data_IF_262990254982
#
_entry.id   IF_262990254982
#
_cell.length_a   1.000
_cell.length_b   1.000
_cell.length_c   1.000
_cell.angle_alpha   90.00
_cell.angle_beta   90.00
_cell.angle_gamma   90.00
#
_symmetry.space_group_name_H-M   'P 1'
#
loop_
_entity.id
_entity.type
_entity.pdbx_description
1 polymer ?
#
# COMPACT_ATOMS: atom_id res chain seq x y z
N UNK A 1 28.02 21.27 60.90
CA UNK A 1 27.45 20.90 60.20
C UNK A 1 27.07 21.44 58.75
N UNK A 2 28.06 21.89 58.00
CA UNK A 2 27.61 22.86 56.95
C UNK A 2 28.32 22.58 55.23
N UNK A 3 28.66 21.38 55.32
CA UNK A 3 29.47 21.25 53.83
C UNK A 3 28.43 19.67 53.42
N UNK A 4 27.20 19.26 53.44
CA UNK A 4 26.74 18.32 53.08
C UNK A 4 25.34 18.39 52.32
N UNK A 5 24.83 19.88 52.23
CA UNK A 5 23.58 20.27 51.53
C UNK A 5 24.05 21.35 50.54
N UNK A 6 25.29 21.42 50.02
CA UNK A 6 25.71 22.75 49.11
C UNK A 6 26.43 21.91 47.38
N UNK A 7 26.08 20.76 47.60
CA UNK A 7 26.19 20.01 45.96
C UNK A 7 25.23 19.20 45.56
N UNK A 8 24.08 19.44 45.75
CA UNK A 8 23.43 19.05 44.74
C UNK A 8 21.89 19.89 44.03
N UNK A 9 22.60 21.38 44.06
CA UNK A 9 22.01 22.95 43.72
C UNK A 9 22.98 22.78 42.75
N UNK A 10 23.32 22.18 41.53
CA UNK A 10 23.50 22.28 39.96
C UNK A 10 23.98 21.36 39.06
N UNK A 11 22.89 20.91 38.32
CA UNK A 11 23.30 19.95 37.35
C UNK A 11 21.63 19.93 36.42
N UNK A 12 21.38 21.37 35.81
CA UNK A 12 20.72 21.49 34.62
C UNK A 12 21.21 21.21 33.65
N UNK A 13 20.72 20.75 32.63
CA UNK A 13 21.13 20.02 31.69
C UNK A 13 21.97 19.82 31.30
N UNK A 14 21.87 18.30 30.70
CA UNK A 14 22.53 17.90 29.79
C UNK A 14 21.80 16.85 28.75
N UNK A 15 21.49 17.68 27.34
CA UNK A 15 20.65 17.18 26.44
C UNK A 15 21.07 16.40 25.95
N UNK A 16 20.12 15.41 25.70
CA UNK A 16 20.54 14.05 25.76
C UNK A 16 20.98 13.64 24.45
N UNK A 17 22.58 13.04 24.82
CA UNK A 17 24.29 12.87 23.90
C UNK A 17 23.24 11.97 22.55
N UNK A 18 23.88 12.32 21.40
CA UNK A 18 23.58 11.30 19.89
C UNK A 18 23.22 10.15 20.15
N UNK A 19 23.68 9.51 21.54
CA UNK A 19 23.35 7.72 21.36
C UNK A 19 22.08 7.71 22.00
N UNK A 20 21.34 8.66 22.93
CA UNK A 20 20.56 8.31 23.71
C UNK A 20 19.62 8.81 22.97
N UNK A 21 19.30 9.80 22.09
CA UNK A 21 18.87 10.44 21.13
C UNK A 21 18.65 8.98 20.12
N UNK A 22 19.46 8.17 19.39
CA UNK A 22 19.81 7.40 18.99
C UNK A 22 18.89 6.05 19.71
N UNK A 23 19.39 5.79 20.25
CA UNK A 23 18.84 4.83 21.39
C UNK A 23 16.95 5.37 21.60
N UNK A 24 16.39 6.81 22.17
CA UNK A 24 15.19 6.90 22.14
C UNK A 24 14.49 6.62 20.48
N UNK A 25 14.84 7.24 19.36
CA UNK A 25 14.74 6.92 18.16
C UNK A 25 14.61 5.37 17.56
N UNK A 26 15.13 4.67 18.09
CA UNK A 26 15.25 3.26 17.67
C UNK A 26 14.55 2.46 19.19
N UNK A 27 14.26 2.79 19.86
CA UNK A 27 13.18 2.41 20.56
C UNK A 27 12.07 3.27 20.62
N UNK A 28 11.37 4.00 19.70
CA UNK A 28 10.25 4.41 19.18
C UNK A 28 9.57 3.84 18.03
N UNK A 29 10.61 3.54 17.68
CA UNK A 29 10.51 2.58 15.85
C UNK A 29 10.40 1.11 16.16
N UNK A 30 10.59 0.69 17.16
CA UNK A 30 10.73 -0.58 18.03
C UNK A 30 9.34 -0.84 18.50
N UNK A 31 9.11 0.17 19.13
CA UNK A 31 7.24 0.12 19.61
C UNK A 31 6.17 0.37 19.31
N UNK A 32 6.13 1.39 17.79
CA UNK A 32 5.03 1.98 17.69
C UNK A 32 5.05 1.59 15.81
N UNK A 33 6.64 1.29 15.50
CA UNK A 33 6.83 1.23 13.60
C UNK A 33 7.08 3.27 13.50
N UNK A 34 6.69 3.38 12.32
CA UNK A 34 7.03 4.74 11.41
C UNK A 34 6.32 4.59 10.58
N UNK A 35 5.25 6.13 10.55
CA UNK A 35 4.41 6.07 9.50
C UNK A 35 5.06 6.35 8.02
N UNK A 36 4.20 6.00 7.16
CA UNK A 36 5.23 5.79 5.92
C UNK A 36 6.06 6.98 4.95
N UNK A 37 4.95 8.14 5.26
CA UNK A 37 5.48 9.37 4.95
C UNK A 37 6.57 10.32 5.47
N UNK A 38 6.65 9.72 6.50
CA UNK A 38 7.87 10.14 7.54
C UNK A 38 9.38 9.56 7.25
N UNK A 39 9.29 8.26 6.77
CA UNK A 39 10.03 7.39 5.94
C UNK A 39 10.42 7.96 4.84
N UNK A 40 9.59 8.09 4.05
CA UNK A 40 9.60 8.73 2.52
C UNK A 40 9.74 10.26 2.73
N UNK A 41 9.82 11.33 3.36
CA UNK A 41 10.48 12.24 3.19
C UNK A 41 11.50 12.07 4.16
N UNK A 42 12.12 11.37 4.79
CA UNK A 42 13.41 11.41 5.09
C UNK A 42 14.64 10.75 4.13
N UNK A 43 13.57 10.02 3.45
CA UNK A 43 14.82 9.39 2.29
C UNK A 43 15.06 10.12 1.44
N UNK A 44 14.07 10.96 0.86
CA UNK A 44 14.00 12.12 -0.43
C UNK A 44 14.23 13.36 -0.09
N UNK A 45 15.17 13.76 1.35
CA UNK A 45 15.74 14.55 1.52
C UNK A 45 17.09 14.54 0.89
N UNK A 46 16.91 15.39 -0.12
CA UNK A 46 18.29 15.58 -0.32
C UNK A 46 19.21 16.75 0.53
N UNK A 47 20.44 15.93 0.75
CA UNK A 47 21.82 16.67 1.75
C UNK A 47 22.45 17.56 1.35
N UNK A 48 22.53 17.65 -0.02
CA UNK A 48 23.12 18.22 -0.84
C UNK A 48 22.81 19.58 -1.57
N UNK A 49 21.34 19.12 -2.18
CA UNK A 49 20.81 20.45 -2.89
C UNK A 49 20.18 21.66 -1.42
N UNK A 50 20.36 21.45 -0.27
CA UNK A 50 20.74 22.51 1.09
C UNK A 50 21.37 23.43 0.74
N UNK A 51 21.97 24.05 -0.24
CA UNK A 51 22.64 25.02 0.02
C UNK A 51 22.20 26.52 -0.45
N UNK A 52 20.70 26.52 -1.09
CA UNK A 52 20.38 27.79 -1.30
C UNK A 52 19.16 28.59 -0.29
N UNK A 53 19.23 27.54 0.86
CA UNK A 53 18.52 28.41 2.02
C UNK A 53 19.71 29.05 3.26
N UNK A 54 19.36 30.34 3.83
CA UNK A 54 19.94 30.49 4.55
C UNK A 54 20.14 30.08 6.15
N UNK A 55 21.24 29.81 6.76
CA UNK A 55 21.52 28.47 7.48
C UNK A 55 20.58 28.43 9.16
N UNK A 56 19.90 29.61 8.89
CA UNK A 56 18.72 29.14 9.65
C UNK A 56 17.63 28.64 9.65
N UNK A 57 17.11 28.58 8.13
CA UNK A 57 16.40 27.96 7.91
C UNK A 57 15.79 26.76 8.23
N UNK A 58 17.05 25.86 8.14
CA UNK A 58 18.07 24.63 7.83
C UNK A 58 17.96 23.79 8.70
N UNK A 59 17.75 24.75 10.64
CA UNK A 59 18.05 23.65 11.32
C UNK A 59 16.40 23.84 12.20
N UNK A 60 15.60 24.56 11.89
CA UNK A 60 14.50 24.82 13.50
C UNK A 60 13.51 24.07 13.14
N UNK A 61 13.06 22.87 11.93
CA UNK A 61 12.04 21.97 12.06
C UNK A 61 12.51 20.93 12.44
N UNK A 62 13.97 20.74 12.81
CA UNK A 62 14.79 19.33 13.36
C UNK A 62 14.94 19.57 14.99
N UNK A 63 15.09 21.08 15.19
CA UNK A 63 15.11 21.89 16.44
C UNK A 63 13.73 21.48 16.90
N UNK A 64 12.90 22.26 16.61
CA UNK A 64 11.44 21.83 16.95
C UNK A 64 10.55 20.96 16.62
N UNK A 65 10.88 19.42 16.54
CA UNK A 65 10.99 18.21 16.31
C UNK A 65 11.39 17.85 17.74
N UNK A 66 12.64 17.97 17.48
CA UNK A 66 13.58 17.75 18.92
C UNK A 66 12.72 18.36 20.18
N UNK A 67 12.65 19.56 20.43
CA UNK A 67 11.98 20.26 21.42
C UNK A 67 10.33 19.73 21.25
N UNK A 68 9.68 19.57 20.56
CA UNK A 68 8.59 18.49 20.75
C UNK A 68 8.60 17.29 21.17
N UNK A 69 9.93 16.34 20.90
CA UNK A 69 10.03 14.79 21.68
C UNK A 69 10.39 15.38 23.10
N UNK A 70 10.88 16.01 23.74
CA UNK A 70 11.62 16.38 24.55
C UNK A 70 10.32 17.35 25.38
N UNK A 71 9.68 18.30 24.72
CA UNK A 71 8.40 18.95 26.15
C UNK A 71 7.37 17.64 25.92
N UNK A 72 6.82 16.44 25.18
CA UNK A 72 6.23 15.80 25.34
C UNK A 72 6.97 14.84 26.60
N UNK A 73 8.56 14.20 26.63
CA UNK A 73 8.73 13.41 27.58
C UNK A 73 9.01 13.98 28.59
N UNK A 74 9.05 15.47 29.02
CA UNK A 74 9.00 16.26 30.18
C UNK A 74 7.86 16.29 31.00
N UNK A 75 6.63 16.47 29.78
CA UNK A 75 4.97 16.53 30.44
C UNK A 75 4.44 15.06 30.40
N UNK A 76 5.11 13.95 30.06
CA UNK A 76 4.93 12.51 30.86
C UNK A 76 5.23 12.00 31.35
N UNK A 77 7.01 12.80 31.88
CA UNK A 77 7.49 12.18 32.99
C UNK A 77 6.90 13.12 34.54
N UNK A 78 7.01 14.51 33.92
CA UNK A 78 7.08 15.25 35.41
C UNK A 78 5.67 15.79 35.43
N UNK A 79 4.68 15.40 34.76
CA UNK A 79 3.19 15.74 35.16
C UNK A 79 2.55 16.86 35.90
N UNK A 80 2.11 16.85 36.69
CA UNK A 80 2.02 18.53 37.61
C UNK A 80 2.91 18.81 38.14
N UNK A 81 4.14 18.49 38.13
CA UNK A 81 5.19 19.49 38.69
C UNK A 81 5.87 20.52 37.71
N UNK A 82 5.40 20.22 36.56
CA UNK A 82 6.11 21.11 35.57
C UNK A 82 5.04 22.56 35.87
N UNK A 83 5.18 24.22 35.82
CA UNK A 83 4.33 25.01 36.01
C UNK A 83 3.56 25.21 35.16
N UNK A 84 1.79 25.53 35.14
CA UNK A 84 1.05 25.71 34.03
C UNK A 84 1.05 26.22 33.01
N UNK A 85 2.55 27.67 33.60
CA UNK A 85 2.85 28.71 32.32
C UNK A 85 1.31 29.43 32.35
N UNK A 86 0.05 29.70 33.06
CA UNK A 86 -1.17 30.30 33.08
C UNK A 86 -1.69 29.14 32.17
N UNK A 87 -3.60 29.92 31.91
CA UNK A 87 -4.32 28.61 31.48
C UNK A 87 -4.56 29.77 29.50
N UNK A 88 -4.30 29.25 29.13
CA UNK A 88 -5.18 29.67 27.61
C UNK A 88 -6.74 30.33 27.72
N UNK A 89 -6.95 31.36 27.35
CA UNK A 89 -8.80 31.60 27.43
C UNK A 89 -9.64 30.82 26.65
N UNK A 90 -10.82 30.27 26.78
CA UNK A 90 -11.58 29.21 26.25
C UNK A 90 -11.30 29.40 24.83
N UNK A 91 -11.23 30.99 24.42
CA UNK A 91 -11.92 30.87 22.90
C UNK A 91 -9.91 30.47 22.21
N UNK A 92 -9.22 30.69 23.03
CA UNK A 92 -7.80 30.33 22.04
C UNK A 92 -7.77 29.21 22.53
N UNK A 93 -8.21 28.38 23.47
CA UNK A 93 -8.05 27.20 23.83
C UNK A 93 -8.45 25.89 22.45
N UNK A 94 -9.70 26.79 22.42
CA UNK A 94 -10.61 25.81 21.38
C UNK A 94 -10.43 26.14 19.66
N UNK A 95 -9.40 27.58 19.54
CA UNK A 95 -8.87 28.05 18.50
C UNK A 95 -7.73 27.30 18.12
N UNK A 96 -6.87 26.49 19.25
CA UNK A 96 -5.56 25.53 19.26
C UNK A 96 -5.90 24.29 19.17
N UNK A 97 -7.32 24.10 19.65
CA UNK A 97 -7.62 21.99 19.81
C UNK A 97 -8.32 22.26 18.24
N UNK A 98 -9.18 23.42 17.29
CA UNK A 98 -9.44 22.60 16.27
C UNK A 98 -8.13 22.79 14.95
N UNK A 99 -7.21 23.38 15.13
CA UNK A 99 -5.77 23.26 14.62
C UNK A 99 -5.23 21.68 14.77
N UNK A 100 -5.17 21.74 16.20
CA UNK A 100 -4.41 20.40 16.55
C UNK A 100 -4.89 18.55 16.33
N UNK A 101 -6.65 19.15 16.27
CA UNK A 101 -7.14 17.90 15.80
C UNK A 101 -6.84 17.65 14.32
N UNK A 102 -6.70 18.25 13.49
CA UNK A 102 -6.00 18.16 12.32
C UNK A 102 -4.99 17.77 11.86
N UNK A 103 -4.08 17.68 13.03
CA UNK A 103 -2.81 16.58 12.89
C UNK A 103 -2.96 15.32 14.53
N UNK A 104 -4.38 15.10 14.33
CA UNK A 104 -5.04 13.89 15.36
C UNK A 104 -4.45 13.87 16.56
N UNK A 105 -4.05 14.90 16.83
CA UNK A 105 -3.60 15.47 18.31
C UNK A 105 -4.40 16.55 19.14
N UNK A 106 -4.57 15.89 20.76
CA UNK A 106 -5.47 17.32 21.13
C UNK A 106 -4.92 17.38 22.57
N UNK A 107 -4.37 18.75 23.59
CA UNK A 107 -4.12 18.97 24.67
C UNK A 107 -4.84 18.63 25.14
N UNK A 108 -4.39 17.75 26.73
CA UNK A 108 -5.40 17.34 27.35
C UNK A 108 -6.15 18.59 28.73
N UNK A 109 -5.53 19.36 28.23
CA UNK A 109 -6.17 21.07 29.41
C UNK A 109 -5.83 22.01 28.61
N UNK A 110 -6.54 23.00 29.57
CA UNK A 110 -6.02 24.51 28.90
C UNK A 110 -5.31 25.48 29.01
N UNK A 111 -3.95 24.55 29.55
CA UNK A 111 -2.83 25.20 30.67
C UNK A 111 -1.58 25.04 29.51
N UNK A 112 -1.15 26.38 29.37
CA UNK A 112 0.04 26.49 28.45
C UNK A 112 0.67 25.59 27.92
N UNK A 113 1.41 24.74 28.93
CA UNK A 113 2.46 23.61 29.09
C UNK A 113 1.90 22.77 28.26
N UNK A 114 0.71 21.84 28.15
CA UNK A 114 -0.31 20.63 27.63
C UNK A 114 -0.01 20.86 25.83
N UNK A 115 -0.29 22.40 25.59
CA UNK A 115 -0.41 22.76 24.21
C UNK A 115 1.42 22.92 23.61
N UNK A 116 2.08 23.40 24.23
CA UNK A 116 3.43 23.71 23.51
C UNK A 116 4.06 22.44 23.19
N UNK A 117 4.12 21.26 23.26
CA UNK A 117 4.87 20.31 22.01
C UNK A 117 3.84 20.23 20.84
N UNK A 118 2.41 20.42 21.31
CA UNK A 118 1.73 20.24 19.31
C UNK A 118 2.04 21.41 18.52
N UNK A 119 2.45 22.57 19.53
CA UNK A 119 2.63 24.18 18.76
C UNK A 119 4.25 23.82 18.30
N UNK A 120 4.87 23.15 18.55
CA UNK A 120 6.21 22.82 18.27
C UNK A 120 6.34 21.79 16.94
N UNK A 121 5.51 21.44 17.44
CA UNK A 121 5.17 20.43 15.96
C UNK A 121 4.54 20.89 14.89
N UNK A 122 3.02 21.30 14.77
CA UNK A 122 2.72 22.27 14.21
C UNK A 122 4.05 23.50 13.60
N UNK A 123 4.30 24.44 14.32
CA UNK A 123 5.51 25.32 13.88
C UNK A 123 6.50 24.36 13.04
N UNK A 124 7.35 22.77 13.18
CA UNK A 124 7.98 22.39 12.60
C UNK A 124 7.35 22.16 11.45
N UNK A 125 5.88 21.73 10.93
CA UNK A 125 4.87 21.84 10.04
C UNK A 125 5.27 23.11 9.18
N UNK A 126 4.99 23.95 9.53
CA UNK A 126 4.73 25.67 9.22
C UNK A 126 5.80 26.59 9.25
N UNK A 127 6.72 26.20 9.51
CA UNK A 127 8.05 26.82 9.55
C UNK A 127 8.73 27.94 8.46
N UNK A 128 7.52 27.72 7.48
CA UNK A 128 8.25 28.95 6.44
C UNK A 128 7.60 30.43 6.67
N UNK A 129 6.94 30.66 7.46
CA UNK A 129 6.11 31.81 7.93
C UNK A 129 6.98 32.81 8.88
N UNK A 130 8.09 33.30 9.85
CA UNK A 130 8.18 33.73 10.72
C UNK A 130 9.92 33.71 11.14
N UNK A 131 10.77 34.71 10.88
CA UNK A 131 12.41 34.59 11.19
C UNK A 131 12.11 34.74 12.86
N UNK A 132 13.75 34.44 13.31
CA UNK A 132 14.21 35.23 14.48
C UNK A 132 14.48 34.17 15.25
N UNK A 133 15.56 33.81 15.88
CA UNK A 133 16.58 33.84 17.18
C UNK A 133 17.54 32.81 17.36
N UNK A 134 18.74 33.52 17.77
CA UNK A 134 19.96 33.11 17.41
C UNK A 134 20.68 32.17 18.16
N UNK A 135 22.03 31.63 17.09
CA UNK A 135 23.26 31.59 17.69
C UNK A 135 23.78 30.29 18.77
N UNK A 136 23.28 29.35 18.73
CA UNK A 136 23.87 28.40 19.62
C UNK A 136 24.14 26.64 18.89
N UNK A 137 25.81 26.29 18.22
CA UNK A 137 26.31 25.27 18.16
C UNK A 137 26.45 24.35 16.96
N UNK A 138 27.64 25.19 16.44
CA UNK A 138 28.40 24.27 14.89
C UNK A 138 27.87 23.14 14.63
N UNK A 139 28.02 22.86 13.40
CA UNK A 139 27.35 21.32 12.78
C UNK A 139 27.86 20.39 12.01
N UNK A 140 29.55 20.45 11.89
CA UNK A 140 30.56 19.64 11.01
C UNK A 140 29.81 18.54 11.28
N UNK A 141 29.51 18.02 12.20
CA UNK A 141 29.75 16.46 12.75
C UNK A 141 28.35 15.37 12.23
N UNK A 142 27.51 16.41 12.09
CA UNK A 142 26.04 15.74 12.24
C UNK A 142 25.65 15.53 10.69
N UNK A 143 26.41 15.68 9.69
CA UNK A 143 25.76 15.60 8.51
C UNK A 143 26.40 14.26 7.81
N UNK A 144 27.15 13.93 8.09
CA UNK A 144 27.95 12.38 8.28
C UNK A 144 26.75 11.13 8.84
N UNK A 145 26.54 11.98 10.09
CA UNK A 145 26.00 10.72 10.56
C UNK A 145 24.46 10.26 10.28
N UNK A 146 23.64 11.75 9.83
CA UNK A 146 22.49 11.80 9.09
C UNK A 146 22.43 10.91 7.61
N UNK A 147 23.61 11.18 7.06
CA UNK A 147 23.72 10.46 5.76
C UNK A 147 23.81 8.45 6.37
N UNK A 148 24.35 8.00 7.74
CA UNK A 148 24.51 7.03 7.19
C UNK A 148 23.11 6.60 8.00
N UNK A 149 22.53 7.14 8.70
CA UNK A 149 21.07 6.54 8.98
C UNK A 149 20.39 6.77 7.69
N UNK A 150 20.29 7.65 6.88
CA UNK A 150 20.02 7.55 5.70
C UNK A 150 19.86 6.34 4.94
N UNK A 151 21.44 5.99 4.87
CA UNK A 151 21.81 4.48 4.34
C UNK A 151 21.03 3.21 5.21
N UNK A 152 20.90 3.26 5.98
CA UNK A 152 20.27 2.56 6.86
C UNK A 152 18.85 2.13 6.96
N UNK A 153 18.35 3.09 6.64
CA UNK A 153 17.31 3.43 6.70
C UNK A 153 16.80 3.13 5.14
N UNK A 154 17.45 3.32 4.18
CA UNK A 154 17.36 3.00 2.72
C UNK A 154 17.51 1.35 2.53
N UNK A 155 18.21 1.04 3.48
CA UNK A 155 18.83 -0.75 3.24
C UNK A 155 17.77 -1.45 4.39
N UNK A 156 17.09 -1.02 5.19
CA UNK A 156 15.69 -1.95 5.64
C UNK A 156 15.37 -1.70 5.22
N UNK A 157 14.40 -0.56 4.51
CA UNK A 157 13.69 -0.36 3.47
C UNK A 157 13.56 -1.14 2.32
N UNK A 158 14.89 -0.82 1.61
CA UNK A 158 15.15 -2.33 0.66
C UNK A 158 14.82 -3.61 0.46
N UNK A 159 14.98 -4.32 2.19
CA UNK A 159 14.92 -5.38 2.68
C UNK A 159 13.27 -5.82 3.12
N UNK A 160 12.64 -4.44 3.21
CA UNK A 160 10.99 -4.67 3.68
C UNK A 160 11.23 -5.47 5.46
N UNK A 161 12.04 -4.53 6.07
CA UNK A 161 12.41 -5.17 7.69
C UNK A 161 12.23 -3.53 8.24
N UNK A 162 11.69 -2.51 7.64
CA UNK A 162 10.94 -1.79 8.03
C UNK A 162 9.34 -1.69 8.88
N UNK A 163 9.39 -1.15 10.20
CA UNK A 163 8.38 -1.60 11.44
C UNK A 163 7.51 -0.04 11.05
N UNK A 164 6.34 -0.66 9.92
CA UNK A 164 5.24 0.47 9.54
C UNK A 164 4.11 0.86 10.76
N UNK A 165 3.33 1.93 10.96
CA UNK A 165 2.56 2.49 11.37
C UNK A 165 1.30 2.94 10.10
N UNK A 166 0.33 2.13 10.27
CA UNK A 166 -0.69 1.77 8.91
C UNK A 166 -2.03 3.05 9.06
N UNK A 167 -2.61 3.47 8.59
CA UNK A 167 -4.00 3.90 8.80
C UNK A 167 -4.52 3.04 9.68
N UNK A 168 -5.74 2.94 9.91
CA UNK A 168 -6.63 2.20 10.89
C UNK A 168 -7.37 1.62 9.43
N UNK A 169 -7.78 0.35 9.29
CA UNK A 169 -8.73 -0.12 8.22
C UNK A 169 -8.26 -0.30 7.23
N UNK A 170 -6.59 0.05 7.08
CA UNK A 170 -5.85 -0.08 5.30
C UNK A 170 -5.97 -1.62 4.52
N UNK A 171 -5.32 -1.23 3.72
CA UNK A 171 -5.63 -2.65 2.64
C UNK A 171 -4.32 -3.37 2.52
N UNK A 172 -3.97 -5.27 3.32
CA UNK A 172 -3.06 -5.42 3.48
C UNK A 172 -3.20 -6.50 2.23
N UNK A 173 -2.27 -5.86 1.03
CA UNK A 173 -1.78 -6.70 -0.41
C UNK A 173 -1.11 -7.46 -0.76
N UNK A 174 -1.31 -8.59 -0.65
CA UNK A 174 -0.12 -9.89 -1.32
C UNK A 174 -0.30 -10.12 -2.71
N UNK A 175 1.00 -9.94 -3.01
CA UNK A 175 1.08 -9.43 -4.24
C UNK A 175 2.36 -10.94 -4.40
N UNK A 176 2.24 -11.65 -5.95
CA UNK A 176 2.93 -12.81 -6.15
C UNK A 176 4.54 -12.30 -6.60
N UNK A 177 4.60 -12.43 -7.34
CA UNK A 177 5.96 -11.71 -8.16
C UNK A 177 6.30 -10.39 -8.53
N UNK A 178 5.10 -9.47 -7.71
CA UNK A 178 4.92 -8.19 -7.94
C UNK A 178 3.67 -7.97 -8.77
N UNK A 179 2.63 -7.17 -8.29
CA UNK A 179 1.16 -6.62 -9.29
C UNK A 179 1.57 -5.60 -9.12
N UNK A 180 1.20 -4.93 -10.50
CA UNK A 180 1.35 -3.79 -10.95
C UNK A 180 -0.01 -2.84 -10.43
N UNK A 181 -1.07 -3.60 -10.52
CA UNK A 181 -2.07 -3.16 -9.73
C UNK A 181 -2.24 -2.97 -8.05
N UNK A 182 -1.33 -3.37 -7.52
CA UNK A 182 -1.11 -3.01 -6.12
C UNK A 182 -0.09 -1.51 -6.07
N UNK A 183 0.68 -1.55 -7.13
CA UNK A 183 1.61 -0.52 -7.17
C UNK A 183 0.68 1.11 -7.36
N UNK A 184 -0.50 0.46 -8.14
CA UNK A 184 -1.33 1.66 -8.99
C UNK A 184 -2.04 1.99 -7.94
N UNK A 185 -2.68 0.95 -6.76
CA UNK A 185 -3.49 0.90 -5.43
C UNK A 185 -2.26 1.84 -4.77
N UNK A 186 -1.40 2.17 -4.78
CA UNK A 186 -0.70 2.54 -3.61
C UNK A 186 -0.36 3.79 -4.28
N UNK A 187 0.16 4.16 -5.24
CA UNK A 187 -0.12 5.36 -6.27
C UNK A 187 -1.48 6.39 -6.07
N UNK A 188 -2.78 5.58 -5.99
CA UNK A 188 -3.92 6.45 -5.83
C UNK A 188 -4.48 7.13 -4.37
N UNK A 189 -3.72 6.06 -3.29
CA UNK A 189 -4.37 5.95 -2.01
C UNK A 189 -3.02 7.12 -1.18
N UNK A 190 -3.28 7.09 -0.22
CA UNK A 190 -2.14 7.53 0.71
C UNK A 190 -1.22 6.39 1.12
N UNK A 191 -0.10 6.86 1.32
CA UNK A 191 0.95 6.05 1.40
C UNK A 191 0.91 4.89 2.42
N UNK A 192 0.18 4.97 3.85
CA UNK A 192 -0.67 4.94 4.76
C UNK A 192 -2.01 3.87 4.77
N UNK A 193 -2.21 4.05 3.60
CA UNK A 193 -3.54 3.16 3.12
C UNK A 193 -3.18 1.69 2.52
N UNK A 194 -2.25 1.46 2.11
CA UNK A 194 -1.89 0.31 1.20
C UNK A 194 -0.55 0.03 1.66
N UNK A 195 -0.50 -1.56 2.41
CA UNK A 195 0.59 -2.11 2.73
C UNK A 195 1.14 -2.79 1.56
N UNK A 196 1.84 -3.19 0.73
CA UNK A 196 1.97 -4.39 0.30
C UNK A 196 2.69 -5.39 0.92
N UNK A 197 2.99 -6.37 0.36
CA UNK A 197 3.38 -8.25 1.06
C UNK A 197 3.73 -8.41 -0.40
N UNK A 198 5.28 -8.72 -0.54
CA UNK A 198 5.88 -9.19 -2.05
C UNK A 198 6.91 -10.21 -1.26
N UNK A 199 7.07 -10.75 -2.24
CA UNK A 199 8.97 -12.12 -2.27
C UNK A 199 9.90 -10.96 -2.47
N UNK A 200 9.99 -9.95 -3.56
CA UNK A 200 10.88 -9.25 -4.02
C UNK A 200 10.34 -7.36 -3.66
N UNK A 201 11.01 -6.63 -3.66
CA UNK A 201 10.18 -4.81 -3.57
C UNK A 201 10.35 -4.85 -5.61
N UNK A 202 8.95 -4.37 -5.74
CA UNK A 202 8.81 -3.57 -7.56
C UNK A 202 8.13 -2.49 -7.06
N UNK A 203 8.47 -1.58 -7.53
CA UNK A 203 8.04 -0.22 -7.20
C UNK A 203 7.81 0.53 -5.95
N UNK A 204 7.44 0.34 -5.60
CA UNK A 204 6.60 0.89 -4.16
C UNK A 204 7.95 1.27 -3.06
N UNK A 205 7.43 2.34 -2.52
CA UNK A 205 7.69 3.22 -1.40
C UNK A 205 7.49 2.46 0.28
N UNK A 206 6.57 1.75 -0.13
CA UNK A 206 5.51 1.33 1.30
C UNK A 206 5.79 -0.48 0.96
N UNK A 207 6.45 -1.26 1.73
CA UNK A 207 6.21 -2.69 1.56
C UNK A 207 7.13 -3.58 2.47
N UNK A 208 6.41 -4.73 2.59
CA UNK A 208 7.48 -6.02 3.42
C UNK A 208 7.51 -6.96 2.45
N UNK A 209 8.71 -7.63 3.07
CA UNK A 209 9.01 -9.00 2.27
C UNK A 209 8.54 -10.24 2.92
N UNK A 210 7.81 -10.61 2.21
CA UNK A 210 7.04 -11.81 2.71
C UNK A 210 7.71 -13.18 1.85
N UNK A 211 7.97 -14.35 2.56
CA UNK A 211 7.90 -15.71 2.18
C UNK A 211 7.07 -16.60 2.52
N UNK A 212 6.03 -16.58 1.93
CA UNK A 212 5.01 -17.84 1.51
C UNK A 212 4.84 -19.16 2.21
N UNK A 213 6.13 -19.49 1.67
CA UNK A 213 6.52 -21.35 2.27
C UNK A 213 6.91 -21.02 3.31
N UNK A 214 7.64 -19.84 4.21
CA UNK A 214 8.72 -19.69 5.13
C UNK A 214 7.74 -20.07 6.70
N UNK A 215 8.63 -19.99 7.47
CA UNK A 215 8.16 -20.70 8.90
C UNK A 215 6.71 -19.83 9.23
N UNK A 216 5.98 -20.14 9.49
CA UNK A 216 5.01 -19.58 10.22
C UNK A 216 4.95 -18.31 10.84
N UNK A 217 6.22 -18.25 11.92
CA UNK A 217 6.59 -17.58 13.14
C UNK A 217 7.12 -16.04 12.38
N UNK A 218 7.75 -16.75 11.07
CA UNK A 218 8.25 -15.44 10.32
C UNK A 218 7.62 -14.40 9.41
N UNK A 219 6.22 -15.46 8.92
CA UNK A 219 5.62 -14.77 8.40
C UNK A 219 4.32 -13.56 9.67
N UNK A 220 4.31 -14.01 10.80
CA UNK A 220 3.70 -13.31 11.79
C UNK A 220 4.91 -12.26 11.70
N UNK A 221 5.55 -12.50 11.92
CA UNK A 221 6.87 -11.09 12.51
C UNK A 221 7.07 -10.48 11.31
N UNK A 222 6.97 -10.46 10.21
CA UNK A 222 6.50 -9.62 8.83
C UNK A 222 4.87 -8.79 8.91
N UNK A 223 4.17 -9.47 9.39
CA UNK A 223 2.33 -8.92 9.66
C UNK A 223 2.96 -8.18 10.37
N UNK A 224 3.07 -8.36 11.98
CA UNK A 224 3.51 -7.21 12.78
C UNK A 224 4.32 -6.01 12.17
N UNK A 225 4.75 -6.54 11.62
CA UNK A 225 6.22 -5.35 10.82
C UNK A 225 5.06 -3.87 10.12
N UNK A 226 4.50 -4.86 9.21
CA UNK A 226 3.43 -4.39 8.10
C UNK A 226 1.92 -3.20 8.91
N UNK A 227 2.23 -3.79 10.26
CA UNK A 227 0.59 -3.14 10.79
C UNK A 227 -0.86 -4.17 10.53
N UNK A 228 -0.50 -5.29 10.14
CA UNK A 228 -1.17 -6.29 9.65
C UNK A 228 -2.61 -6.30 10.51
N UNK A 229 -2.40 -5.92 11.78
CA UNK A 229 -3.16 -5.98 12.73
C UNK A 229 -4.45 -4.85 12.62
N UNK A 230 -4.25 -3.58 12.22
CA UNK A 230 -4.82 -2.55 12.14
C UNK A 230 -5.71 -2.27 10.59
N UNK A 231 -4.87 -3.75 9.77
CA UNK A 231 -5.44 -3.75 8.47
C UNK A 231 -7.37 -3.53 8.41
N UNK A 232 -8.05 -3.23 7.52
CA UNK A 232 -9.54 -3.77 7.50
C UNK A 232 -10.17 -4.33 6.75
N UNK A 233 -8.71 -5.28 5.75
CA UNK A 233 -8.96 -6.30 4.66
C UNK A 233 -7.82 -6.66 4.41
N UNK A 234 -7.68 -7.95 3.48
CA UNK A 234 -6.46 -8.57 2.91
C UNK A 234 -6.81 -8.67 1.66
N UNK A 235 -6.14 -8.04 0.40
CA UNK A 235 -6.25 -8.68 -0.93
C UNK A 235 -5.35 -8.93 -1.46
N UNK A 236 -5.58 -10.51 -2.30
CA UNK A 236 -4.32 -11.13 -2.80
C UNK A 236 -4.64 -11.00 -4.12
N UNK A 237 -3.54 -10.70 -5.17
CA UNK A 237 -3.35 -10.80 -6.35
C UNK A 237 -2.83 -11.68 -6.91
N UNK A 238 -3.08 -12.95 -7.56
CA UNK A 238 -2.66 -14.35 -7.96
C UNK A 238 -2.26 -13.94 -9.81
N UNK A 239 -2.29 -12.84 -10.15
CA UNK A 239 -2.43 -13.11 -11.85
C UNK A 239 -1.52 -12.19 -12.01
N UNK A 240 -0.37 -12.90 -12.97
CA UNK A 240 0.76 -11.61 -13.52
C UNK A 240 0.34 -10.80 -14.43
N UNK A 241 1.10 -9.46 -14.07
CA UNK A 241 0.69 -8.43 -14.60
C UNK A 241 0.15 -8.30 -16.03
N UNK A 242 0.85 -9.36 -17.18
CA UNK A 242 0.48 -9.69 -18.45
C UNK A 242 -0.22 -10.26 -18.73
N UNK A 243 -1.32 -11.12 -17.39
CA UNK A 243 -2.50 -11.90 -17.96
C UNK A 243 -3.76 -11.37 -16.99
N UNK A 244 -3.72 -9.98 -16.90
CA UNK A 244 -4.78 -9.17 -15.94
C UNK A 244 -5.88 -9.76 -16.55
N UNK A 245 -5.86 -9.30 -17.94
CA UNK A 245 -6.92 -9.89 -18.65
C UNK A 245 -6.97 -11.03 -19.43
N UNK A 246 -8.04 -12.06 -19.26
CA UNK A 246 -7.69 -13.30 -19.75
C UNK A 246 -6.63 -14.01 -19.75
N UNK A 247 -6.27 -14.20 -18.39
CA UNK A 247 -5.29 -14.88 -17.74
C UNK A 247 -4.82 -16.75 -17.98
N UNK A 248 -4.28 -17.49 -18.67
CA UNK A 248 -4.41 -19.06 -19.02
C UNK A 248 -4.09 -19.78 -17.51
N UNK A 249 -3.81 -20.84 -17.55
CA UNK A 249 -3.39 -21.83 -16.91
C UNK A 249 -2.08 -21.11 -16.26
N UNK A 250 -1.01 -20.85 -17.04
CA UNK A 250 -0.14 -20.14 -16.51
C UNK A 250 0.28 -18.88 -16.21
N UNK A 251 -1.27 -17.92 -16.54
CA UNK A 251 -1.35 -16.79 -15.77
C UNK A 251 -1.16 -16.41 -14.27
N UNK A 252 -0.93 -17.37 -13.62
CA UNK A 252 -0.95 -16.78 -12.61
C UNK A 252 0.53 -16.61 -11.86
N UNK A 253 0.31 -16.43 -10.39
CA UNK A 253 1.76 -16.39 -9.49
C UNK A 253 1.48 -17.30 -8.28
N UNK A 254 0.46 -17.67 -7.85
CA UNK A 254 0.40 -18.10 -6.98
C UNK A 254 -0.75 -19.39 -7.42
N UNK A 255 -0.57 -20.61 -6.92
CA UNK A 255 -1.40 -21.62 -7.10
C UNK A 255 -2.68 -21.42 -6.54
N UNK A 256 -4.24 -22.14 -6.67
CA UNK A 256 -5.07 -22.16 -5.68
C UNK A 256 -4.05 -23.19 -4.07
N UNK A 257 -3.23 -23.38 -4.22
CA UNK A 257 -2.75 -24.08 -2.52
C UNK A 257 -2.40 -22.92 -1.78
N UNK A 258 -1.46 -21.93 -3.02
CA UNK A 258 -0.83 -20.99 -1.97
C UNK A 258 -1.79 -19.79 -1.77
N UNK A 259 -2.35 -19.60 -1.91
CA UNK A 259 -3.93 -18.84 -2.05
C UNK A 259 -4.74 -19.74 -0.37
N UNK A 260 -4.57 -20.61 -0.86
CA UNK A 260 -5.36 -21.43 0.45
C UNK A 260 -4.81 -21.36 1.19
N UNK A 261 -2.96 -21.80 1.09
CA UNK A 261 -2.48 -21.56 2.74
C UNK A 261 -2.01 -20.18 2.98
N UNK A 262 -2.08 -19.26 2.08
CA UNK A 262 -2.09 -17.73 2.36
C UNK A 262 -2.92 -17.11 4.06
N UNK A 263 -4.22 -17.59 2.91
CA UNK A 263 -5.16 -17.19 3.68
C UNK A 263 -5.61 -18.16 5.01
N UNK A 264 -5.19 -19.45 5.22
CA UNK A 264 -4.69 -19.95 6.62
C UNK A 264 -4.33 -19.51 7.41
N UNK A 265 -2.89 -18.92 6.69
CA UNK A 265 -1.81 -17.95 7.64
C UNK A 265 -2.36 -17.09 8.70
N UNK A 266 -2.94 -16.46 7.31
CA UNK A 266 -3.80 -14.61 7.69
C UNK A 266 -4.99 -14.95 9.22
N UNK A 267 -5.17 -16.08 8.76
CA UNK A 267 -6.52 -16.43 10.19
C UNK A 267 -5.95 -16.89 11.28
N UNK A 268 -4.79 -17.73 10.86
CA UNK A 268 -3.57 -18.30 12.07
C UNK A 268 -3.33 -16.90 13.02
N UNK A 269 -3.11 -15.94 12.25
CA UNK A 269 -2.01 -14.77 12.81
C UNK A 269 -3.53 -13.91 13.47
N UNK A 270 -4.51 -13.90 12.75
CA UNK A 270 -5.86 -13.26 13.76
C UNK A 270 -5.94 -13.81 15.30
N UNK A 271 -5.80 -14.91 14.90
CA UNK A 271 -6.63 -16.24 16.28
C UNK A 271 -5.21 -16.19 17.26
N UNK A 272 -3.91 -15.91 16.39
CA UNK A 272 -2.92 -15.81 17.63
C UNK A 272 -2.74 -14.66 18.39
N UNK A 273 -3.29 -13.91 17.48
CA UNK A 273 -3.58 -12.05 18.31
C UNK A 273 -4.38 -11.81 18.91
N UNK A 274 -5.76 -12.20 18.51
CA UNK A 274 -7.11 -12.23 19.38
C UNK A 274 -7.87 -10.95 18.92
N UNK A 275 -7.90 -11.46 17.41
CA UNK A 275 -8.45 -9.98 16.75
C UNK A 275 -9.32 -10.70 15.47
N UNK A 276 -10.44 -9.65 14.86
CA UNK A 276 -11.12 -10.31 14.19
C UNK A 276 -10.72 -10.78 12.65
N UNK A 277 -10.88 -12.08 12.07
CA UNK A 277 -11.04 -12.19 10.61
C UNK A 277 -11.14 -11.33 9.59
N UNK A 278 -10.00 -10.58 9.08
CA UNK A 278 -10.35 -10.03 8.06
C UNK A 278 -10.93 -10.30 6.79
N UNK A 279 -11.58 -9.52 5.76
CA UNK A 279 -12.32 -10.03 5.04
C UNK A 279 -11.13 -9.95 3.69
N UNK A 280 -11.40 -11.11 3.05
CA UNK A 280 -10.55 -11.51 2.04
C UNK A 280 -10.54 -11.12 0.25
N UNK A 281 -10.11 -10.07 -0.41
CA UNK A 281 -10.51 -10.06 -1.75
C UNK A 281 -9.29 -10.46 -2.33
N UNK A 282 -10.46 -11.30 -3.38
CA UNK A 282 -8.95 -11.51 -4.45
C UNK A 282 -9.13 -11.62 -6.09
N UNK A 283 -8.40 -10.68 -6.37
CA UNK A 283 -8.50 -10.17 -8.12
C UNK A 283 -7.97 -11.59 -9.11
N UNK A 284 -9.09 -12.46 -9.25
CA UNK A 284 -8.63 -13.89 -9.63
C UNK A 284 -9.93 -14.15 -10.69
N UNK A 285 -9.28 -15.07 -11.80
CA UNK A 285 -10.11 -15.80 -12.41
C UNK A 285 -10.93 -16.94 -11.49
N UNK A 286 -12.18 -16.51 -11.65
CA UNK A 286 -13.32 -17.48 -10.70
C UNK A 286 -12.70 -19.08 -11.62
N UNK A 287 -12.71 -18.83 -12.67
CA UNK A 287 -12.52 -20.69 -13.27
C UNK A 287 -10.89 -20.75 -13.76
N UNK A 288 -10.25 -19.95 -12.78
CA UNK A 288 -8.69 -20.89 -12.65
C UNK A 288 -8.61 -22.28 -11.74
N UNK A 289 -8.38 -23.01 -12.65
CA UNK A 289 -8.50 -24.49 -12.24
C UNK A 289 -6.78 -24.99 -12.19
N UNK A 290 -7.14 -25.70 -10.94
CA UNK A 290 -5.85 -26.36 -10.72
C UNK A 290 -6.37 -28.17 -10.78
N UNK A 291 -5.10 -28.91 -11.63
CA UNK A 291 -5.84 -30.49 -11.65
C UNK A 291 -4.59 -31.20 -10.65
N UNK A 292 -4.89 -31.98 -10.12
CA UNK A 292 -3.73 -32.86 -9.69
C UNK A 292 -3.57 -34.16 -10.23
N UNK A 293 -2.82 -35.25 -10.91
CA UNK A 293 -2.85 -35.97 -11.82
C UNK A 293 -1.30 -37.08 -11.00
N UNK A 294 -1.65 -37.96 -11.04
CA UNK A 294 -0.92 -39.63 -10.60
C UNK A 294 -0.46 -40.57 -11.54
N UNK A 295 0.31 -40.64 -11.40
CA UNK A 295 1.67 -41.35 -12.42
C UNK A 295 2.16 -42.42 -11.46
N UNK A 296 1.73 -43.99 -12.06
CA UNK A 296 2.18 -44.91 -11.27
C UNK A 296 3.43 -45.70 -11.81
N UNK A 297 4.24 -45.09 -12.83
CA UNK A 297 5.37 -45.30 -13.70
C UNK A 297 5.63 -44.47 -14.55
N UNK A 298 7.11 -44.70 -15.20
CA UNK A 298 7.69 -43.36 -15.68
C UNK A 298 6.81 -43.86 -17.25
N UNK A 299 6.43 -45.34 -17.43
CA UNK A 299 6.04 -45.23 -19.12
C UNK A 299 4.17 -45.22 -18.87
N UNK A 300 3.90 -44.62 -17.55
CA UNK A 300 2.45 -44.74 -17.64
C UNK A 300 1.78 -43.18 -18.04
N UNK A 301 0.36 -42.99 -18.54
CA UNK A 301 0.17 -41.89 -18.86
C UNK A 301 -0.33 -41.62 -17.61
N UNK A 302 -0.61 -40.22 -17.23
CA UNK A 302 -0.82 -39.38 -16.26
C UNK A 302 -2.41 -39.57 -16.18
N UNK A 303 -2.82 -39.85 -14.84
CA UNK A 303 -4.18 -39.60 -14.49
C UNK A 303 -4.76 -38.86 -13.55
N UNK A 304 -5.78 -37.97 -14.01
CA UNK A 304 -6.58 -37.02 -12.94
C UNK A 304 -7.31 -37.63 -11.92
N UNK A 305 -6.97 -36.81 -10.69
CA UNK A 305 -7.07 -37.74 -9.83
C UNK A 305 -8.16 -36.51 -8.94
N UNK A 306 -7.45 -35.60 -9.16
CA UNK A 306 -8.79 -34.12 -8.79
C UNK A 306 -8.30 -32.94 -9.31
N UNK A 307 -9.58 -32.52 -9.66
CA UNK A 307 -9.39 -30.82 -10.26
C UNK A 307 -10.38 -29.65 -9.33
N UNK A 308 -10.35 -28.91 -9.03
CA UNK A 308 -10.98 -27.60 -8.76
C UNK A 308 -10.60 -26.69 -8.97
N UNK A 309 -11.75 -25.33 -9.05
CA UNK A 309 -11.81 -24.34 -9.50
C UNK A 309 -11.41 -23.03 -8.19
N UNK A 310 -11.05 -22.08 -8.66
CA UNK A 310 -10.69 -21.18 -7.63
C UNK A 310 -12.06 -20.53 -7.03
N UNK A 311 -13.38 -20.60 -7.83
CA UNK A 311 -14.80 -20.27 -7.41
C UNK A 311 -15.12 -21.47 -6.48
N UNK A 312 -14.91 -22.70 -6.55
CA UNK A 312 -15.37 -24.21 -6.28
C UNK A 312 -14.71 -23.77 -4.41
N UNK A 313 -13.12 -23.20 -4.69
CA UNK A 313 -12.11 -23.73 -3.43
C UNK A 313 -12.54 -22.51 -2.78
N UNK A 314 -13.06 -21.38 -2.99
CA UNK A 314 -13.45 -20.17 -2.43
C UNK A 314 -14.97 -20.59 -1.52
N UNK A 315 -15.72 -21.06 -1.93
CA UNK A 315 -16.91 -21.38 -1.79
C UNK A 315 -16.79 -22.34 -0.63
N UNK A 316 -15.92 -23.88 -0.27
CA UNK A 316 -15.85 -24.88 0.72
C UNK A 316 -15.26 -24.07 1.62
N UNK A 317 -14.03 -23.21 1.29
CA UNK A 317 -13.46 -21.75 2.67
C UNK A 317 -14.36 -20.86 2.96
N UNK A 318 -15.56 -20.53 2.40
CA UNK A 318 -16.46 -19.62 2.87
C UNK A 318 -17.30 -20.22 3.54
N UNK A 319 -17.83 -21.81 3.16
CA UNK A 319 -18.28 -22.38 4.40
C UNK A 319 -17.96 -22.26 6.05
N UNK A 320 -16.90 -21.99 5.77
CA UNK A 320 -16.34 -21.61 7.36
C UNK A 320 -16.45 -20.46 8.02
N UNK A 321 -17.49 -20.23 7.82
CA UNK A 321 -17.46 -18.58 8.02
C UNK A 321 -16.83 -17.80 7.84
N UNK A 322 -16.16 -17.14 6.45
CA UNK A 322 -15.21 -16.30 6.12
C UNK A 322 -15.54 -15.66 4.97
N UNK A 323 -15.38 -14.55 4.88
CA UNK A 323 -15.69 -13.80 3.96
C UNK A 323 -14.78 -13.05 3.42
N UNK A 324 -14.71 -14.01 1.92
CA UNK A 324 -14.31 -14.37 1.18
C UNK A 324 -14.70 -13.97 -0.28
N UNK A 325 -13.93 -12.66 -1.21
CA UNK A 325 -14.73 -12.60 -2.35
C UNK A 325 -13.88 -12.52 -3.57
N UNK A 326 -14.67 -12.83 -4.93
CA UNK A 326 -13.55 -13.47 -5.86
C UNK A 326 -13.94 -12.05 -6.77
N UNK A 327 -13.05 -11.26 -6.95
CA UNK A 327 -13.34 -9.97 -8.08
C UNK A 327 -12.62 -10.14 -9.53
N UNK A 328 -13.38 -11.11 -10.47
CA UNK A 328 -13.05 -11.63 -11.79
C UNK A 328 -12.67 -10.32 -12.44
N UNK A 329 -11.31 -9.69 -12.72
CA UNK A 329 -11.24 -8.95 -13.91
C UNK A 329 -11.62 -9.05 -15.32
N UNK A 330 -11.91 -10.89 -15.69
CA UNK A 330 -12.32 -10.99 -17.38
C UNK A 330 -13.73 -11.00 -16.95
N UNK A 331 -14.45 -11.15 -16.13
CA UNK A 331 -16.08 -11.01 -16.16
C UNK A 331 -16.10 -9.66 -15.99
N UNK A 332 -15.57 -8.71 -15.67
CA UNK A 332 -15.51 -7.23 -15.44
C UNK A 332 -15.37 -6.57 -17.06
N UNK A 333 -14.17 -6.91 -17.26
CA UNK A 333 -14.01 -6.47 -18.65
C UNK A 333 -14.66 -7.23 -20.08
N UNK A 334 -15.04 -8.28 -19.49
CA UNK A 334 -15.65 -8.83 -20.91
C UNK A 334 -17.20 -8.22 -20.61
N UNK A 335 -18.22 -8.31 -19.78
CA UNK A 335 -19.27 -7.19 -19.31
C UNK A 335 -19.94 -5.88 -19.70
N UNK A 336 -18.26 -5.22 -19.91
CA UNK A 336 -18.27 -3.67 -20.35
C UNK A 336 -17.90 -3.73 -21.99
N UNK A 337 -17.31 -5.07 -22.38
CA UNK A 337 -17.16 -5.09 -23.62
C UNK A 337 -18.69 -5.65 -24.43
N UNK A 338 -19.69 -6.38 -23.74
CA UNK A 338 -20.74 -6.51 -24.25
C UNK A 338 -21.42 -5.60 -24.24
N UNK A 339 -21.22 -4.62 -23.30
CA UNK A 339 -21.92 -3.27 -23.15
C UNK A 339 -22.07 -2.29 -24.43
N UNK A 340 -21.03 -1.79 -24.29
CA UNK A 340 -20.49 -1.66 -25.77
C UNK A 340 -20.56 -2.17 -26.59
N UNK A 341 -20.66 -3.12 -27.35
CA UNK A 341 -21.06 -4.03 -28.19
C UNK A 341 -22.36 -3.58 -28.79
N UNK A 342 -23.11 -3.20 -27.57
CA UNK A 342 -24.61 -3.13 -27.38
C UNK A 342 -25.33 -3.95 -28.85
N UNK A 343 -25.15 -5.43 -29.07
CA UNK A 343 -25.80 -6.74 -29.69
C UNK A 343 -25.10 -6.44 -30.87
N UNK A 344 -24.22 -5.57 -30.93
CA UNK A 344 -23.21 -5.80 -32.53
C UNK A 344 -22.76 -7.57 -32.44
N UNK A 345 -22.25 -7.89 -33.51
CA UNK A 345 -21.01 -8.54 -33.87
C UNK A 345 -19.67 -8.43 -32.98
N UNK A 346 -18.83 -8.92 -31.86
CA UNK A 346 -17.84 -8.88 -31.62
C UNK A 346 -17.07 -9.52 -32.49
N UNK A 347 -15.89 -8.99 -32.86
CA UNK A 347 -14.21 -9.36 -33.69
C UNK A 347 -13.14 -9.36 -32.54
N UNK A 348 -12.65 -10.26 -32.11
CA UNK A 348 -11.43 -10.06 -31.21
C UNK A 348 -10.44 -9.52 -32.59
N UNK A 349 -9.75 -8.89 -32.14
CA UNK A 349 -8.44 -8.55 -33.29
C UNK A 349 -6.95 -8.33 -32.52
N UNK A 350 -6.12 -9.29 -32.58
CA UNK A 350 -5.02 -9.15 -32.14
C UNK A 350 -4.03 -9.82 -33.51
N UNK A 351 -2.54 -9.42 -32.87
CA UNK A 351 -1.25 -10.06 -33.62
C UNK A 351 -1.39 -11.66 -33.58
N UNK A 352 -1.13 -12.14 -34.31
CA UNK A 352 -1.04 -13.87 -34.40
C UNK A 352 -0.49 -14.61 -33.00
N UNK A 353 0.01 -14.15 -32.47
CA UNK A 353 0.70 -14.58 -30.94
C UNK A 353 -0.63 -14.17 -30.29
N UNK A 354 -0.62 -12.75 -29.78
CA UNK A 354 -2.32 -12.94 -29.15
C UNK A 354 -3.51 -13.50 -29.47
N UNK A 355 -3.69 -13.61 -31.03
CA UNK A 355 -4.65 -14.53 -31.62
C UNK A 355 -5.01 -16.19 -30.90
N UNK A 356 -3.48 -16.76 -30.97
CA UNK A 356 -3.35 -18.00 -30.45
C UNK A 356 -3.57 -18.11 -28.78
N UNK A 357 -2.94 -17.01 -28.49
CA UNK A 357 -2.96 -16.96 -26.62
C UNK A 357 -4.31 -16.80 -25.82
N UNK A 358 -5.16 -15.89 -26.42
CA UNK A 358 -6.33 -15.24 -25.97
C UNK A 358 -7.36 -15.75 -26.61
N UNK A 359 -7.29 -16.01 -28.31
CA UNK A 359 -8.72 -15.70 -29.07
C UNK A 359 -9.99 -16.38 -28.83
N UNK A 360 -9.35 -18.00 -28.81
CA UNK A 360 -10.04 -18.89 -28.53
C UNK A 360 -10.69 -18.91 -27.08
N UNK A 361 -9.95 -18.52 -26.07
CA UNK A 361 -10.73 -18.19 -25.00
C UNK A 361 -11.43 -16.69 -24.39
N UNK A 362 -10.99 -15.74 -25.18
CA UNK A 362 -12.33 -14.77 -25.36
C UNK A 362 -13.56 -14.51 -25.84
N UNK A 363 -13.85 -15.66 -26.99
CA UNK A 363 -15.12 -15.94 -27.16
C UNK A 363 -15.91 -17.35 -26.59
N UNK A 364 -14.89 -17.89 -25.57
CA UNK A 364 -15.53 -19.24 -24.44
C UNK A 364 -16.15 -18.31 -23.38
N UNK A 365 -15.09 -17.35 -23.01
CA UNK A 365 -15.79 -16.16 -21.90
C UNK A 365 -16.74 -15.63 -22.36
N UNK A 366 -17.00 -15.20 -23.47
CA UNK A 366 -17.82 -14.22 -24.05
C UNK A 366 -18.86 -15.19 -23.67
N UNK A 367 -19.16 -16.35 -24.15
CA UNK A 367 -20.41 -16.83 -24.31
C UNK A 367 -20.77 -17.53 -22.84
N UNK A 368 -20.18 -17.58 -21.78
CA UNK A 368 -19.81 -18.13 -21.17
C UNK A 368 -21.00 -16.89 -20.06
N UNK A 369 -20.38 -15.74 -20.47
CA UNK A 369 -21.17 -14.01 -19.49
C UNK A 369 -22.55 -13.53 -19.88
N UNK A 370 -22.47 -13.53 -21.74
CA UNK A 370 -23.47 -13.16 -22.20
C UNK A 370 -24.49 -14.06 -22.81
N UNK A 371 -23.97 -15.70 -22.92
CA UNK A 371 -24.77 -16.60 -23.54
C UNK A 371 -24.21 -16.69 -24.98
N UNK A 372 -25.38 -16.55 -26.07
CA UNK A 372 -25.08 -16.59 -27.77
C UNK A 372 -24.62 -15.22 -27.99
N UNK A 373 -23.92 -15.19 -29.01
CA UNK A 373 -23.43 -13.97 -29.72
C UNK A 373 -24.31 -13.49 -30.24
N UNK A 374 -24.49 -11.94 -29.97
CA UNK A 374 -25.20 -11.23 -31.25
C UNK A 374 -25.31 -11.70 -32.38
N UNK A 375 -26.06 -12.36 -33.46
CA UNK A 375 -25.70 -12.92 -34.73
C UNK A 375 -26.41 -11.61 -36.04
N UNK A 376 -26.60 -10.33 -35.36
CA UNK A 376 -26.26 -9.49 -36.41
C UNK A 376 -25.49 -9.59 -37.12
N UNK A 377 -25.75 -9.41 -38.63
CA UNK A 377 -24.70 -9.84 -39.70
C UNK A 377 -24.41 -8.20 -40.32
N UNK A 378 -24.98 -6.95 -39.82
CA UNK A 378 -25.38 -5.68 -40.43
C UNK A 378 -23.83 -5.00 -39.89
N UNK A 379 -23.75 -5.03 -38.56
CA UNK A 379 -22.61 -4.26 -38.04
C UNK A 379 -21.35 -4.82 -37.09
N UNK A 380 -20.20 -4.97 -37.34
CA UNK A 380 -19.18 -5.83 -36.38
C UNK A 380 -18.62 -4.35 -35.41
N UNK A 381 -18.23 -4.78 -34.34
CA UNK A 381 -17.43 -4.11 -33.53
C UNK A 381 -16.07 -5.02 -33.30
N UNK A 382 -14.72 -4.47 -33.48
CA UNK A 382 -13.71 -4.83 -33.26
C UNK A 382 -13.79 -4.61 -31.59
N UNK A 383 -12.69 -5.76 -31.13
CA UNK A 383 -12.05 -5.55 -29.94
C UNK A 383 -10.84 -5.98 -29.98
N UNK A 384 -9.73 -5.20 -29.51
CA UNK A 384 -8.13 -4.98 -29.95
C UNK A 384 -7.67 -5.25 -28.64
N UNK A 385 -7.11 -6.50 -27.76
CA UNK A 385 -6.53 -6.72 -27.31
C UNK A 385 -4.96 -7.50 -27.44
N UNK A 386 -3.64 -7.54 -27.35
CA UNK A 386 -2.66 -7.85 -27.13
C UNK A 386 -1.74 -8.21 -26.23
N UNK A 387 -0.81 -8.94 -26.10
CA UNK A 387 0.26 -9.80 -25.15
C UNK A 387 1.16 -8.30 -24.62
N UNK A 388 1.09 -7.66 -25.81
CA UNK A 388 1.83 -5.83 -24.77
C UNK A 388 0.82 -4.71 -25.19
N UNK A 389 0.47 -3.65 -24.87
CA UNK A 389 -0.29 -2.58 -25.60
C UNK A 389 -0.03 -2.01 -26.73
N UNK A 390 1.61 -2.06 -27.33
CA UNK A 390 1.72 -1.74 -28.71
C UNK A 390 0.64 -1.56 -29.76
N UNK A 391 0.83 -2.86 -29.88
CA UNK A 391 0.16 -3.47 -31.10
C UNK A 391 -1.21 -2.73 -31.20
N UNK A 392 -2.23 -2.89 -29.96
CA UNK A 392 -3.46 -2.32 -29.70
C UNK A 392 -3.58 -0.66 -29.79
N UNK A 393 -2.34 -0.06 -29.49
CA UNK A 393 -2.35 1.38 -29.34
C UNK A 393 -1.76 1.47 -31.27
N UNK A 394 -0.86 1.05 -31.59
CA UNK A 394 -0.96 1.12 -33.41
C UNK A 394 -2.42 0.91 -34.02
N UNK A 395 -3.20 0.05 -33.49
CA UNK A 395 -3.92 -0.28 -34.69
C UNK A 395 -5.39 -0.27 -34.45
N UNK A 396 -5.34 0.06 -33.49
CA UNK A 396 -6.77 0.75 -32.93
C UNK A 396 -7.37 1.81 -33.93
N UNK A 397 -8.83 1.79 -33.95
CA UNK A 397 -9.35 2.43 -35.02
C UNK A 397 -10.59 3.52 -34.25
N UNK A 398 -11.00 4.26 -34.95
CA UNK A 398 -12.41 4.99 -33.76
C UNK A 398 -13.47 4.66 -33.26
N UNK A 399 -13.84 3.63 -34.08
CA UNK A 399 -15.25 2.58 -33.49
C UNK A 399 -14.81 1.15 -33.03
N UNK A 400 -13.58 1.05 -33.11
CA UNK A 400 -12.98 0.05 -32.44
C UNK A 400 -13.02 -0.09 -30.66
N UNK A 401 -13.07 -1.24 -29.66
CA UNK A 401 -12.91 -0.79 -28.29
C UNK A 401 -11.42 -1.52 -28.02
N UNK A 402 -10.84 -0.43 -27.44
CA UNK A 402 -9.23 -0.97 -27.00
C UNK A 402 -9.26 -1.50 -25.34
N UNK A 403 -9.19 -2.67 -25.41
CA UNK A 403 -8.31 -2.87 -24.12
C UNK A 403 -6.99 -3.15 -24.06
N UNK A 404 -6.77 -2.49 -22.96
CA UNK A 404 -5.13 -2.02 -22.69
C UNK A 404 -4.96 -2.42 -20.91
N UNK A 405 -3.63 -2.75 -20.74
CA UNK A 405 -3.12 -3.04 -19.10
C UNK A 405 -2.66 -1.85 -18.55
N UNK A 406 -1.74 -1.22 -19.86
CA UNK A 406 -1.29 0.14 -19.25
C UNK A 406 -1.39 1.55 -19.32
N UNK A 407 -1.90 2.06 -17.98
CA UNK A 407 -3.12 3.45 -18.39
C UNK A 407 -2.43 4.48 -18.79
N UNK A 408 -1.19 4.27 -18.80
CA UNK A 408 -0.48 5.62 -19.30
C UNK A 408 -0.62 5.56 -21.29
N UNK A 409 -0.96 4.41 -21.99
CA UNK A 409 -1.55 4.41 -23.34
C UNK A 409 -2.70 5.14 -23.22
N UNK A 410 -3.73 5.13 -22.38
CA UNK A 410 -4.66 5.80 -22.35
C UNK A 410 -4.50 7.18 -23.14
N UNK A 411 -3.75 8.05 -22.71
CA UNK A 411 -3.55 9.94 -22.89
C UNK A 411 -3.19 9.72 -24.52
N UNK A 412 -2.41 8.76 -25.18
CA UNK A 412 -1.82 8.02 -26.50
C UNK A 412 -3.08 8.02 -27.62
N UNK A 413 -4.54 7.30 -26.73
CA UNK A 413 -5.35 6.88 -27.47
C UNK A 413 -6.04 7.70 -27.88
N UNK A 414 -6.53 8.76 -26.77
CA UNK A 414 -7.13 10.04 -26.40
C UNK A 414 -6.94 10.93 -27.50
N UNK A 415 -5.35 11.16 -27.53
CA UNK A 415 -4.83 12.31 -28.65
C UNK A 415 -5.22 11.66 -30.14
N UNK A 416 -5.35 10.11 -30.37
CA UNK A 416 -5.27 9.91 -31.95
C UNK A 416 -6.76 9.68 -31.73
N UNK A 417 -7.56 10.56 -31.41
CA UNK A 417 -9.57 10.62 -31.35
C UNK A 417 -10.35 9.62 -31.18
N UNK A 418 -9.65 8.43 -30.16
CA UNK A 418 -10.37 7.11 -29.88
C UNK A 418 -11.45 7.52 -28.85
N UNK A 419 -12.21 7.65 -29.02
CA UNK A 419 -13.31 8.34 -27.79
C UNK A 419 -13.41 7.07 -26.70
N UNK A 420 -13.10 8.21 -25.33
CA UNK A 420 -12.96 7.50 -24.14
C UNK A 420 -13.77 6.15 -23.48
N UNK A 421 -14.79 6.13 -23.68
CA UNK A 421 -15.74 5.08 -23.52
C UNK A 421 -15.38 3.53 -24.69
N UNK A 422 -14.85 3.85 -25.57
CA UNK A 422 -14.28 2.73 -26.27
C UNK A 422 -13.07 2.32 -25.51
N UNK A 423 -12.42 3.11 -24.38
CA UNK A 423 -10.76 2.84 -23.81
C UNK A 423 -10.94 1.92 -22.54
N UNK A 424 -10.78 0.54 -22.59
CA UNK A 424 -10.94 -0.19 -21.21
C UNK A 424 -9.42 -0.17 -21.08
N UNK A 425 -8.95 0.23 -19.25
CA UNK A 425 -8.09 0.39 -18.84
C UNK A 425 -8.29 -0.68 -18.04
N UNK A 426 -7.52 -2.23 -17.87
CA UNK A 426 -8.28 -3.08 -16.99
C UNK A 426 -8.08 -2.73 -15.66
N UNK A 427 -6.69 -2.38 -15.56
CA UNK A 427 -6.51 -1.97 -13.60
C UNK A 427 -7.51 -0.72 -13.26
N UNK A 428 -7.98 0.22 -14.10
CA UNK A 428 -9.03 1.13 -13.44
C UNK A 428 -10.72 0.84 -13.25
N UNK A 429 -10.81 -0.27 -14.36
CA UNK A 429 -11.67 -1.08 -13.72
C UNK A 429 -12.39 -1.97 -12.49
N UNK A 430 -10.81 -2.18 -12.30
CA UNK A 430 -10.85 -3.20 -10.99
C UNK A 430 -10.86 -2.45 -9.85
N UNK A 431 -10.28 -1.42 -9.85
CA UNK A 431 -10.05 -0.73 -9.18
C UNK A 431 -11.16 0.66 -8.48
N UNK A 432 -11.98 0.80 -9.82
CA UNK A 432 -13.22 1.00 -9.17
C UNK A 432 -14.18 0.32 -8.38
N UNK A 433 -13.79 -1.09 -8.57
CA UNK A 433 -14.58 -2.00 -8.04
C UNK A 433 -14.18 -2.40 -6.52
N UNK A 434 -12.44 -2.40 -6.33
CA UNK A 434 -12.56 -2.19 -4.80
C UNK A 434 -12.70 -0.73 -3.91
N UNK A 435 -12.37 0.08 -4.49
CA UNK A 435 -12.57 1.50 -4.29
C UNK A 435 -14.18 1.21 -3.55
N UNK A 436 -15.24 1.04 -4.46
CA UNK A 436 -16.50 0.99 -3.91
C UNK A 436 -16.72 -0.15 -2.64
N UNK A 437 -16.14 -1.27 -2.76
CA UNK A 437 -15.71 -2.26 -1.89
C UNK A 437 -15.33 -1.66 -0.27
N UNK A 438 -14.10 -1.02 -0.19
CA UNK A 438 -13.85 -0.60 0.73
C UNK A 438 -14.82 0.76 1.48
N UNK A 439 -15.34 1.60 0.50
CA UNK A 439 -16.58 2.73 1.22
C UNK A 439 -17.91 1.25 1.50
N UNK A 440 -18.17 0.53 1.58
CA UNK A 440 -18.99 -0.04 1.73
C UNK A 440 -19.37 -0.49 3.05
N UNK A 441 -18.43 -0.35 4.19
CA UNK A 441 -18.40 -0.48 5.51
C UNK A 441 -19.06 0.12 6.45
#
# INVERSE_FOLDING_TARGET
MGEALKTLNNKVETPLKGVELESALAQLSERRGLAPDVVGRFLATDLEQAETLSTADKWIPAGLLAAYVVSRAVNNVMGDAVPTMGTLSPVIHELLQSVHNLSVNAAKSPAIRDHVPYVLLELSAGFGALKTLPQWFTLRGKREKAREQQKIVRQKSERGEMKFEMAKGHTAAFVGRGDWLADRLQETKASDQVMQYASMKIGSRVWQMIQQQGRQEDIFEVLDRGDFRSAGEALILPIKEEDMFLPGEDGHDMSLDEIQNLIEILDSYCKSRGIDQKKVLIVGRKTLRETYVQRKGASSKAIEVDSQTLAERVEEMSRKQRDIEIIDPTEIVMRKIAALANGRKIVFTGAEASDDRYGERFFQTLKEIIGEEPKSKREKVRVLYNITDIPTEVHVGQRDIAVILDSSKKETLLKRGIPEENIIVVPDEILKILDRKVDEK
#
